data_IF_893246359508
#
_entry.id   IF_893246359508
#
_cell.length_a   1.000
_cell.length_b   1.000
_cell.length_c   1.000
_cell.angle_alpha   90.00
_cell.angle_beta   90.00
_cell.angle_gamma   90.00
#
_symmetry.space_group_name_H-M   'P 1'
#
loop_
_entity.id
_entity.type
_entity.pdbx_description
1 polymer ?
#
# COMPACT_ATOMS: atom_id res chain seq x y z
N UNK A 1 -1.74 -17.03 5.39
CA UNK A 1 -2.21 -17.56 3.95
C UNK A 1 -3.70 -16.71 3.10
N UNK A 2 -3.61 -16.13 2.54
CA UNK A 2 -4.57 -15.36 1.67
C UNK A 2 -5.07 -16.49 0.04
N UNK A 3 -5.94 -16.37 0.22
CA UNK A 3 -6.95 -16.92 -1.46
C UNK A 3 -7.45 -16.17 -1.89
N UNK A 4 -7.35 -16.37 -3.34
CA UNK A 4 -8.59 -15.22 -4.25
C UNK A 4 -8.74 -15.98 -5.29
N UNK A 5 -9.75 -15.99 -5.98
CA UNK A 5 -9.87 -16.43 -7.79
C UNK A 5 -9.36 -15.65 -8.09
N UNK A 6 -8.54 -17.16 -9.37
CA UNK A 6 -8.10 -16.30 -10.87
C UNK A 6 -8.52 -15.25 -11.43
N UNK A 7 -7.87 -14.09 -11.57
CA UNK A 7 -8.24 -12.75 -11.85
C UNK A 7 -8.80 -12.02 -11.17
N UNK A 8 -9.13 -12.36 -10.22
CA UNK A 8 -9.40 -11.43 -9.15
C UNK A 8 -8.52 -10.48 -8.17
N UNK A 9 -8.71 -9.19 -8.20
CA UNK A 9 -7.70 -8.47 -6.94
C UNK A 9 -7.81 -8.80 -5.56
N UNK A 10 -6.96 -8.88 -5.12
CA UNK A 10 -6.86 -9.15 -3.72
C UNK A 10 -5.81 -8.58 -2.85
N UNK A 11 -6.52 -7.59 -1.87
CA UNK A 11 -5.80 -6.58 -0.98
C UNK A 11 -5.03 -7.39 0.50
N UNK A 12 -4.28 -6.99 0.65
CA UNK A 12 -3.45 -7.29 1.88
C UNK A 12 -2.57 -6.25 2.77
N UNK A 13 -3.14 -5.58 3.85
CA UNK A 13 -3.05 -4.40 4.62
C UNK A 13 -2.45 -5.28 5.80
N UNK A 14 -1.34 -4.47 6.08
CA UNK A 14 -0.56 -4.42 7.87
C UNK A 14 -0.85 -2.79 7.89
N UNK A 15 -1.30 -2.45 8.26
CA UNK A 15 -1.54 -0.99 8.32
C UNK A 15 -1.66 -0.56 9.90
N UNK A 16 -1.81 0.25 10.61
CA UNK A 16 -1.66 1.25 12.09
C UNK A 16 -3.23 2.21 11.31
N UNK A 17 -3.49 2.64 12.19
CA UNK A 17 -4.80 3.65 12.59
C UNK A 17 -4.02 4.58 12.99
N UNK A 18 -4.11 6.27 13.02
CA UNK A 18 -3.36 7.20 13.61
C UNK A 18 -4.44 8.30 13.46
N UNK A 19 -5.09 8.50 14.87
CA UNK A 19 -6.02 10.08 14.80
C UNK A 19 -5.06 11.13 14.85
N UNK A 20 -5.70 11.69 13.49
CA UNK A 20 -4.42 13.29 13.16
C UNK A 20 -5.54 13.97 12.99
N UNK A 21 -5.25 15.49 13.28
CA UNK A 21 -6.41 16.98 13.18
C UNK A 21 -6.65 16.95 11.56
N UNK A 22 -8.27 17.14 11.48
CA UNK A 22 -8.33 17.16 10.21
C UNK A 22 -8.74 18.80 10.34
N UNK A 23 -7.95 19.47 9.11
CA UNK A 23 -7.66 21.11 9.15
C UNK A 23 -9.09 21.57 9.23
N UNK A 24 -9.17 22.32 10.24
CA UNK A 24 -10.41 23.27 10.77
C UNK A 24 -10.29 24.41 11.85
N UNK A 25 -11.25 25.52 11.32
CA UNK A 25 -10.58 27.06 12.13
C UNK A 25 -11.20 26.87 13.37
N UNK A 26 -9.74 27.45 14.48
CA UNK A 26 -10.17 27.43 15.97
C UNK A 26 -11.16 27.87 16.31
N UNK A 27 -11.88 28.81 15.80
CA UNK A 27 -13.17 29.22 16.10
C UNK A 27 -14.67 28.42 15.81
N UNK A 28 -14.19 27.47 15.38
CA UNK A 28 -15.63 26.38 15.63
C UNK A 28 -15.24 25.13 17.12
N UNK A 29 -14.41 25.50 17.55
CA UNK A 29 -14.16 24.82 19.00
C UNK A 29 -14.01 23.54 18.75
N UNK A 30 -13.77 22.43 17.59
CA UNK A 30 -14.23 21.12 17.55
C UNK A 30 -12.41 20.59 17.21
N UNK A 31 -12.06 20.23 17.85
CA UNK A 31 -10.65 19.47 17.71
C UNK A 31 -10.87 17.76 16.79
N UNK A 32 -11.45 18.55 15.11
CA UNK A 32 -11.84 16.94 14.49
C UNK A 32 -10.69 15.94 13.95
N UNK A 33 -10.47 15.59 14.90
CA UNK A 33 -9.56 13.72 14.84
C UNK A 33 -10.05 13.19 13.10
N UNK A 34 -9.43 12.48 12.18
CA UNK A 34 -9.87 12.34 11.15
C UNK A 34 -8.47 10.88 11.87
N UNK A 35 -9.29 9.86 11.58
CA UNK A 35 -8.92 8.24 11.70
C UNK A 35 -7.94 7.94 10.26
N UNK A 36 -6.68 8.02 10.07
CA UNK A 36 -6.19 7.44 8.98
C UNK A 36 -5.16 6.44 9.03
N UNK A 37 -5.42 5.33 8.39
CA UNK A 37 -4.52 4.36 7.97
C UNK A 37 -3.11 4.68 7.18
N UNK A 38 -1.92 3.89 7.99
CA UNK A 38 -0.61 4.10 7.38
C UNK A 38 0.06 2.72 7.60
N UNK A 39 1.06 2.62 6.54
CA UNK A 39 1.72 1.71 6.36
C UNK A 39 1.66 0.59 5.31
N UNK A 40 2.27 -0.45 5.15
CA UNK A 40 2.29 -1.02 3.32
C UNK A 40 0.65 -1.50 3.51
N UNK A 41 0.26 -1.18 1.93
CA UNK A 41 -1.12 -1.84 1.20
C UNK A 41 -0.11 -3.04 0.09
N UNK A 42 -0.63 -3.92 -0.11
CA UNK A 42 0.01 -4.71 -1.17
C UNK A 42 -1.95 -5.20 -1.90
N UNK A 43 -1.74 -4.75 -3.13
CA UNK A 43 -2.68 -5.16 -4.22
C UNK A 43 -2.22 -5.86 -5.26
N UNK A 44 -2.65 -7.24 -5.57
CA UNK A 44 -2.34 -8.22 -6.30
C UNK A 44 -3.25 -8.89 -6.61
N UNK A 45 -2.63 -8.99 -8.18
CA UNK A 45 -3.96 -9.62 -9.13
C UNK A 45 -3.44 -11.08 -10.01
N UNK A 46 -3.51 -12.41 -9.57
CA UNK A 46 -3.20 -13.15 -10.32
C UNK A 46 -4.05 -13.79 -10.94
N UNK A 47 -3.79 -14.50 -12.69
CA UNK A 47 -4.48 -14.93 -13.27
C UNK A 47 -3.73 -16.13 -13.46
N UNK A 48 -4.31 -17.55 -13.62
CA UNK A 48 -3.92 -18.87 -14.06
C UNK A 48 -4.19 -18.83 -15.69
N UNK A 49 -3.04 -19.16 -16.08
CA UNK A 49 -2.63 -19.74 -17.55
C UNK A 49 -2.79 -20.62 -17.81
N UNK A 50 -3.27 -21.73 -18.23
CA UNK A 50 -2.62 -23.10 -17.96
C UNK A 50 -1.88 -23.44 -16.70
N UNK A 51 -0.48 -23.94 -17.03
CA UNK A 51 -0.03 -24.23 -15.78
C UNK A 51 0.94 -23.09 -15.14
N UNK A 52 0.96 -22.37 -15.60
CA UNK A 52 1.65 -20.68 -15.22
C UNK A 52 0.54 -20.14 -14.65
N UNK A 53 0.91 -19.01 -13.56
CA UNK A 53 0.39 -18.01 -12.77
C UNK A 53 1.29 -16.82 -13.46
N UNK A 54 -0.05 -16.06 -13.85
CA UNK A 54 0.75 -14.26 -14.22
C UNK A 54 0.27 -13.72 -13.30
N UNK A 55 0.97 -12.84 -12.84
CA UNK A 55 0.23 -11.84 -11.94
C UNK A 55 0.70 -10.29 -11.89
N UNK A 56 -0.09 -9.34 -11.51
CA UNK A 56 0.45 -7.64 -11.82
C UNK A 56 0.16 -7.65 -9.51
N UNK A 57 0.95 -6.80 -9.16
CA UNK A 57 1.09 -6.19 -8.17
C UNK A 57 1.46 -5.03 -7.85
N UNK A 58 0.82 -4.03 -7.12
CA UNK A 58 1.11 -2.88 -6.87
C UNK A 58 1.32 -2.70 -4.85
N UNK A 59 2.44 -2.53 -4.63
CA UNK A 59 2.79 -2.32 -3.12
C UNK A 59 2.62 -0.69 -2.97
N UNK A 60 2.01 -0.13 -1.97
CA UNK A 60 1.54 1.24 -1.36
C UNK A 60 2.38 1.36 -0.60
N UNK A 61 3.38 2.40 0.23
CA UNK A 61 3.27 2.13 1.39
C UNK A 61 3.09 3.51 1.88
N UNK A 62 2.38 4.08 3.04
CA UNK A 62 2.23 5.15 3.90
C UNK A 62 2.85 5.86 4.87
N UNK A 63 3.55 6.88 4.65
CA UNK A 63 4.45 6.86 6.17
C UNK A 63 3.66 8.81 6.59
N UNK A 64 3.54 8.30 8.08
CA UNK A 64 3.12 10.15 8.70
C UNK A 64 4.36 10.77 8.96
N UNK A 65 3.99 11.74 8.19
CA UNK A 65 5.22 12.73 8.51
C UNK A 65 5.15 13.26 9.64
N UNK A 66 3.55 13.99 10.38
CA UNK A 66 3.99 14.70 11.47
C UNK A 66 2.83 15.67 10.79
N UNK A 67 2.64 16.80 11.72
CA UNK A 67 1.53 17.68 12.22
C UNK A 67 2.54 18.75 11.83
N UNK A 68 2.53 19.24 11.00
CA UNK A 68 3.03 21.04 10.76
C UNK A 68 1.53 22.11 10.51
N UNK A 69 2.18 23.05 11.14
CA UNK A 69 1.24 24.52 11.40
C UNK A 69 1.10 24.74 10.17
N UNK A 70 0.19 25.31 9.47
CA UNK A 70 -0.08 25.87 8.32
C UNK A 70 -0.96 27.30 9.10
N UNK A 71 0.06 28.37 9.09
CA UNK A 71 -0.27 29.69 9.67
C UNK A 71 -0.99 29.89 10.90
N UNK A 72 -1.52 30.72 11.54
CA UNK A 72 -1.92 30.34 12.84
C UNK A 72 -2.89 29.95 13.44
N UNK A 73 -3.43 29.27 12.38
CA UNK A 73 -4.51 28.64 12.96
C UNK A 73 -5.05 26.99 12.77
N UNK A 74 -4.25 26.28 11.31
CA UNK A 74 -4.72 25.35 10.95
C UNK A 74 -3.31 24.49 10.72
N UNK A 75 -3.94 23.31 11.97
CA UNK A 75 -2.76 21.93 11.79
C UNK A 75 -3.05 21.28 10.60
N UNK A 76 -1.97 20.71 9.93
CA UNK A 76 -2.24 20.30 8.80
C UNK A 76 -1.59 18.78 8.65
N UNK A 77 -1.32 17.40 8.36
CA UNK A 77 -0.91 16.67 8.84
C UNK A 77 -0.65 15.76 7.37
N UNK A 78 0.96 15.56 7.31
CA UNK A 78 1.60 15.06 6.23
C UNK A 78 1.95 13.55 5.97
N UNK A 79 1.79 13.30 4.98
CA UNK A 79 1.70 11.76 4.42
C UNK A 79 2.83 11.84 3.29
N UNK A 80 3.57 11.19 3.17
CA UNK A 80 3.99 10.54 1.98
C UNK A 80 3.69 9.46 1.52
N UNK A 81 3.35 9.06 0.21
CA UNK A 81 3.25 7.58 -0.33
C UNK A 81 4.54 7.40 -1.06
N UNK A 82 4.19 6.25 -0.78
CA UNK A 82 5.25 5.70 -2.44
C UNK A 82 4.55 4.32 -2.78
N UNK A 83 4.80 4.26 -4.15
CA UNK A 83 4.05 3.57 -4.65
C UNK A 83 5.51 2.47 -5.58
N UNK A 84 5.32 1.16 -5.43
CA UNK A 84 6.09 0.24 -6.39
C UNK A 84 5.43 -0.72 -7.13
N UNK A 85 5.89 -1.31 -8.09
CA UNK A 85 4.49 -1.68 -9.38
C UNK A 85 5.77 -3.43 -9.43
N UNK A 86 5.33 -4.51 -9.26
CA UNK A 86 5.62 -5.69 -9.74
C UNK A 86 4.81 -6.57 -10.59
N UNK A 87 5.18 -7.23 -11.44
CA UNK A 87 4.63 -8.68 -12.00
C UNK A 87 5.60 -9.55 -12.97
N UNK A 88 5.13 -10.34 -13.00
CA UNK A 88 5.64 -12.18 -13.25
C UNK A 88 5.01 -13.03 -13.57
N UNK A 89 5.74 -14.38 -14.19
CA UNK A 89 4.97 -15.30 -13.95
C UNK A 89 5.33 -16.27 -13.59
N UNK A 90 5.13 -17.66 -12.82
CA UNK A 90 5.44 -18.44 -12.29
C UNK A 90 4.64 -20.01 -12.11
N UNK A 91 5.34 -20.98 -12.03
CA UNK A 91 4.79 -22.36 -11.51
C UNK A 91 3.90 -22.07 -10.20
N UNK A 92 3.26 -22.57 -10.44
CA UNK A 92 2.37 -23.27 -8.42
C UNK A 92 3.48 -23.61 -7.85
N UNK A 93 4.09 -23.07 -6.44
CA UNK A 93 4.63 -23.61 -5.64
C UNK A 93 5.76 -22.70 -5.77
N UNK A 94 6.26 -22.16 -6.89
CA UNK A 94 7.87 -21.37 -6.85
C UNK A 94 7.49 -20.38 -6.22
N UNK A 95 8.69 -19.88 -5.62
CA UNK A 95 8.80 -19.00 -4.89
C UNK A 95 9.54 -17.77 -6.05
N UNK A 96 9.23 -16.27 -6.35
CA UNK A 96 9.85 -15.17 -6.74
C UNK A 96 10.03 -14.47 -5.96
N UNK A 97 11.61 -13.91 -6.40
CA UNK A 97 11.83 -12.36 -5.87
C UNK A 97 11.96 -11.35 -6.66
N UNK A 98 11.51 -9.92 -6.54
CA UNK A 98 10.94 -9.35 -7.70
C UNK A 98 11.22 -8.14 -6.84
N UNK A 99 12.27 -7.08 -8.01
CA UNK A 99 12.79 -5.78 -7.09
C UNK A 99 11.88 -4.78 -7.86
N UNK A 100 11.06 -3.78 -7.10
CA UNK A 100 10.09 -3.33 -8.07
C UNK A 100 10.41 -2.22 -8.83
N UNK A 101 9.84 -2.16 -9.77
CA UNK A 101 10.03 -1.02 -10.68
C UNK A 101 9.41 0.01 -10.22
N UNK A 102 10.09 1.44 -10.90
CA UNK A 102 9.81 2.56 -9.90
C UNK A 102 10.22 3.18 -10.89
N UNK A 103 8.98 4.54 -11.28
CA UNK A 103 9.57 5.51 -12.48
C UNK A 103 9.92 6.72 -11.65
N UNK A 104 9.93 7.05 -10.79
CA UNK A 104 10.45 7.79 -9.84
C UNK A 104 10.52 7.79 -8.00
N UNK A 105 11.79 7.86 -7.89
CA UNK A 105 12.08 7.79 -6.45
C UNK A 105 13.77 6.79 -6.45
N UNK A 106 14.15 7.16 -5.62
CA UNK A 106 15.76 6.45 -4.80
C UNK A 106 15.34 5.21 -4.32
N UNK A 107 14.13 4.78 -3.43
CA UNK A 107 13.80 3.81 -2.98
C UNK A 107 13.29 2.56 -3.61
N UNK A 108 13.30 1.42 -3.17
CA UNK A 108 13.39 -0.01 -4.09
C UNK A 108 12.73 -0.85 -3.00
N UNK A 109 12.08 -1.48 -3.62
CA UNK A 109 11.40 -2.87 -2.67
C UNK A 109 11.47 -3.82 -3.24
N UNK A 110 11.63 -5.32 -2.62
CA UNK A 110 11.44 -6.38 -3.59
C UNK A 110 10.80 -7.41 -2.51
N UNK A 111 9.58 -7.52 -3.47
CA UNK A 111 8.94 -8.73 -2.79
C UNK A 111 9.42 -9.99 -3.22
N UNK A 112 8.77 -10.75 -2.38
CA UNK A 112 9.31 -12.73 -2.21
C UNK A 112 7.50 -13.04 -2.07
N UNK A 113 7.10 -13.78 -3.03
CA UNK A 113 6.04 -14.09 -3.24
C UNK A 113 5.89 -15.43 -3.92
N UNK A 114 4.78 -16.48 -3.23
CA UNK A 114 4.66 -17.79 -3.43
C UNK A 114 3.36 -17.99 -3.88
N UNK A 115 3.15 -18.28 -5.08
CA UNK A 115 1.83 -18.76 -5.44
C UNK A 115 1.20 -20.13 -5.36
N UNK A 116 0.24 -20.15 -4.81
CA UNK A 116 -0.10 -22.10 -5.02
C UNK A 116 -0.91 -21.73 -5.46
N UNK A 117 -1.80 -22.89 -6.32
CA UNK A 117 -3.13 -23.74 -6.97
C UNK A 117 -3.80 -24.09 -5.97
N UNK A 118 -5.01 -23.93 -5.65
CA UNK A 118 -5.69 -24.76 -4.31
C UNK A 118 -7.14 -25.06 -5.56
#
# INVERSE_FOLDING_TARGET
MATTPSGRLATLKAVDVRSVPSGGSPADGANWQRKVEIGPELRVQPAVRGDTIEFSATATLRVFEGVRPVGDAVAASEFTSHEFYFGGNTKSGETLFLPSKSTAQKKRVTLVVTFTKV
#
